data_IF_883745977319
#
_entry.id   IF_883745977319
#
_cell.length_a   1.000
_cell.length_b   1.000
_cell.length_c   1.000
_cell.angle_alpha   90.00
_cell.angle_beta   90.00
_cell.angle_gamma   90.00
#
_symmetry.space_group_name_H-M   'P 1'
#
loop_
_entity.id
_entity.type
_entity.pdbx_description
1 polymer ?
#
# COMPACT_ATOMS: atom_id res chain seq x y z
N UNK A 1 -11.79 8.49 -8.09
CA UNK A 1 -10.43 8.21 -8.11
C UNK A 1 -9.92 6.92 -8.22
N UNK A 2 -8.68 6.75 -8.75
CA UNK A 2 -8.12 5.66 -9.51
C UNK A 2 -7.26 5.86 -8.05
N UNK A 3 -7.23 5.23 -7.13
CA UNK A 3 -5.92 4.72 -5.83
C UNK A 3 -4.46 4.62 -7.11
N UNK A 4 -3.87 5.11 -6.18
CA UNK A 4 -2.16 5.28 -6.73
C UNK A 4 -1.58 3.61 -6.51
N UNK A 5 -0.95 3.21 -7.26
CA UNK A 5 -0.28 1.91 -7.10
C UNK A 5 0.69 2.41 -7.02
N UNK A 6 1.28 1.92 -5.69
CA UNK A 6 2.35 1.70 -4.81
C UNK A 6 3.31 0.87 -5.66
N UNK A 7 5.25 0.93 -6.44
CA UNK A 7 5.55 -0.11 -6.67
C UNK A 7 6.99 0.54 -6.18
N UNK A 8 7.34 -0.80 -5.18
CA UNK A 8 8.76 -0.54 -4.41
C UNK A 8 9.96 -1.36 -4.99
N UNK A 9 10.86 -0.38 -5.42
CA UNK A 9 11.78 -1.36 -5.91
C UNK A 9 13.20 -1.68 -5.02
N UNK A 10 13.48 -3.05 -5.26
CA UNK A 10 14.76 -3.42 -4.26
C UNK A 10 16.10 -4.02 -4.82
N UNK A 11 17.18 -3.94 -4.06
CA UNK A 11 18.35 -4.36 -4.47
C UNK A 11 19.09 -4.86 -3.49
N UNK A 12 20.23 -6.17 -3.86
CA UNK A 12 20.69 -6.72 -3.20
C UNK A 12 21.29 -6.01 -2.50
N UNK A 13 21.91 -6.74 -0.94
CA UNK A 13 22.76 -5.51 -0.03
C UNK A 13 24.46 -5.65 -0.78
N UNK A 14 24.83 -6.03 -1.75
CA UNK A 14 25.93 -5.79 -2.70
C UNK A 14 25.52 -4.84 -2.71
N UNK A 15 27.27 -4.14 -2.53
CA UNK A 15 27.23 -2.49 -3.02
C UNK A 15 27.03 -1.34 -2.10
N UNK A 16 27.33 -0.28 -2.15
CA UNK A 16 27.22 0.77 -1.32
C UNK A 16 25.50 1.10 -1.00
N UNK A 17 24.88 1.83 -0.28
CA UNK A 17 23.58 2.18 0.31
C UNK A 17 23.15 2.91 -0.92
N UNK A 18 24.13 4.17 -1.42
CA UNK A 18 23.83 5.47 -2.58
C UNK A 18 23.80 4.05 -3.96
N UNK A 19 24.37 3.30 -4.19
CA UNK A 19 24.54 2.34 -5.82
C UNK A 19 23.32 1.89 -5.70
N UNK A 20 22.48 0.67 -4.06
CA UNK A 20 21.52 0.08 -3.96
C UNK A 20 20.02 1.20 -4.09
N UNK A 21 20.14 1.90 -3.53
CA UNK A 21 18.88 2.95 -4.10
C UNK A 21 18.49 3.53 -5.58
N UNK A 22 20.25 3.87 -6.38
CA UNK A 22 19.78 4.40 -7.67
C UNK A 22 19.59 2.84 -7.89
N UNK A 23 19.83 1.47 -7.82
CA UNK A 23 19.66 0.35 -8.37
C UNK A 23 17.99 -0.04 -8.29
N UNK A 24 17.62 0.16 -6.95
CA UNK A 24 15.98 -0.35 -6.75
C UNK A 24 15.20 0.82 -7.43
N UNK A 25 15.32 2.49 -7.31
CA UNK A 25 15.07 3.34 -8.24
C UNK A 25 14.89 2.87 -9.68
N UNK A 26 15.81 2.34 -10.32
CA UNK A 26 15.40 1.70 -11.60
C UNK A 26 14.54 0.54 -11.96
N UNK A 27 14.76 -0.23 -10.59
CA UNK A 27 14.09 -1.31 -11.15
C UNK A 27 12.40 -1.13 -11.10
N UNK A 28 11.96 -0.18 -10.12
CA UNK A 28 10.75 0.46 -9.90
C UNK A 28 10.26 0.71 -11.08
N UNK A 29 11.42 1.89 -11.62
CA UNK A 29 10.75 2.68 -12.74
C UNK A 29 10.45 1.64 -13.96
N UNK A 30 11.62 0.68 -14.40
CA UNK A 30 11.11 -0.56 -15.26
C UNK A 30 10.18 -1.29 -15.19
N UNK A 31 9.46 -1.50 -14.15
CA UNK A 31 8.40 -2.55 -13.73
C UNK A 31 6.90 -1.23 -14.08
N UNK A 32 7.09 0.00 -13.68
CA UNK A 32 6.49 1.17 -13.73
C UNK A 32 6.28 1.14 -15.36
N UNK A 33 6.88 1.08 -16.12
CA UNK A 33 7.23 1.53 -17.32
C UNK A 33 6.42 -0.14 -18.23
N UNK A 34 6.71 -1.29 -17.76
CA UNK A 34 5.94 -2.38 -17.85
C UNK A 34 4.20 -2.70 -17.76
N UNK A 35 4.66 -2.37 -16.74
CA UNK A 35 2.91 -2.21 -15.73
C UNK A 35 2.05 -1.38 -16.71
N UNK A 36 2.34 -0.12 -16.99
CA UNK A 36 1.74 1.02 -17.84
C UNK A 36 1.46 0.13 -19.72
N UNK A 37 2.59 0.34 -20.42
CA UNK A 37 2.48 -0.56 -21.31
C UNK A 37 1.76 -1.61 -21.22
N UNK A 38 1.84 -3.09 -20.34
CA UNK A 38 1.31 -4.08 -20.33
C UNK A 38 -0.29 -3.71 -20.10
N UNK A 39 -0.30 -3.05 -19.60
CA UNK A 39 -2.03 -3.11 -18.71
C UNK A 39 -2.91 -1.47 -19.55
N UNK A 40 -2.45 -0.80 -20.06
CA UNK A 40 -2.92 0.24 -20.85
C UNK A 40 -3.30 1.12 -19.83
N UNK A 41 -2.60 1.28 -18.21
CA UNK A 41 -3.01 2.13 -17.43
C UNK A 41 -1.46 3.74 -17.44
N UNK A 42 -2.52 4.84 -17.44
CA UNK A 42 -1.33 6.02 -17.20
C UNK A 42 -0.36 5.87 -15.95
N UNK A 43 0.72 6.74 -16.48
CA UNK A 43 2.35 6.56 -15.73
C UNK A 43 1.54 7.24 -14.09
N UNK A 44 0.63 8.64 -14.39
CA UNK A 44 0.14 9.00 -13.28
C UNK A 44 -0.53 8.60 -11.63
N UNK A 45 -0.69 7.10 -12.01
CA UNK A 45 -1.22 5.72 -11.05
C UNK A 45 -0.12 5.44 -10.34
N UNK A 46 1.18 5.54 -10.54
CA UNK A 46 1.91 5.06 -10.17
C UNK A 46 2.69 5.96 -9.07
N UNK A 47 3.07 5.54 -7.94
CA UNK A 47 3.79 6.00 -6.97
C UNK A 47 4.88 4.88 -6.91
N UNK A 48 6.28 5.76 -7.14
CA UNK A 48 7.46 4.84 -7.45
C UNK A 48 8.11 5.52 -5.96
N UNK A 49 8.60 3.79 -5.31
CA UNK A 49 9.79 4.43 -4.12
C UNK A 49 11.21 3.15 -4.21
N UNK A 50 12.30 3.73 -3.89
CA UNK A 50 13.25 3.51 -4.00
C UNK A 50 13.79 3.05 -2.62
N UNK A 51 13.25 1.66 -2.74
CA UNK A 51 13.14 0.91 -0.97
C UNK A 51 14.95 0.55 -0.77
N UNK A 52 15.50 0.68 -1.94
CA UNK A 52 16.98 0.12 -0.91
C UNK A 52 17.47 -0.90 -1.13
N UNK A 53 17.78 -1.69 -0.19
CA UNK A 53 18.08 -3.30 0.20
C UNK A 53 16.96 -3.56 1.36
N UNK A 54 15.93 -4.78 0.56
CA UNK A 54 14.89 -4.98 1.46
C UNK A 54 15.68 -6.20 2.39
N UNK A 55 15.74 -5.42 3.70
CA UNK A 55 16.12 -5.99 4.64
C UNK A 55 15.70 -6.85 6.05
N UNK A 56 14.09 -6.77 5.72
CA UNK A 56 12.90 -7.19 6.21
C UNK A 56 12.99 -8.68 5.52
N UNK A 57 13.05 -8.30 4.13
CA UNK A 57 13.05 -9.64 3.45
C UNK A 57 13.84 -10.68 3.85
N UNK A 58 14.83 -10.17 3.50
CA UNK A 58 16.70 -10.49 4.33
C UNK A 58 16.44 -11.46 5.65
N UNK A 59 15.88 -10.52 6.48
CA UNK A 59 15.43 -11.32 8.06
C UNK A 59 14.93 -12.24 7.63
N UNK A 60 13.39 -12.10 7.09
CA UNK A 60 12.88 -13.16 6.99
C UNK A 60 13.44 -14.51 6.35
N UNK A 61 14.37 -14.73 5.25
CA UNK A 61 14.85 -15.78 5.08
C UNK A 61 15.85 -16.32 5.77
N UNK A 62 16.54 -15.43 6.64
CA UNK A 62 17.52 -15.85 7.60
C UNK A 62 17.04 -16.73 8.69
N UNK A 63 15.37 -16.29 8.96
CA UNK A 63 14.78 -16.52 10.26
C UNK A 63 13.84 -18.00 9.67
N UNK A 64 13.96 -18.19 8.25
CA UNK A 64 13.52 -19.51 7.50
C UNK A 64 14.64 -20.45 7.20
N UNK A 65 15.53 -20.27 7.20
CA UNK A 65 17.43 -20.77 7.09
C UNK A 65 17.46 -21.92 8.43
N UNK A 66 18.31 -22.83 8.56
CA UNK A 66 19.23 -23.39 9.01
C UNK A 66 20.37 -22.74 9.48
N UNK A 67 20.94 -22.16 8.84
CA UNK A 67 22.05 -21.50 8.79
C UNK A 67 22.82 -21.41 10.13
N UNK A 68 23.70 -21.64 10.74
CA UNK A 68 24.89 -21.35 11.61
C UNK A 68 24.72 -19.93 11.89
N UNK A 69 25.02 -19.56 13.39
CA UNK A 69 24.75 -17.92 13.19
C UNK A 69 23.88 -17.18 12.63
N UNK A 70 22.69 -18.44 12.79
CA UNK A 70 21.12 -17.25 12.63
C UNK A 70 21.20 -16.59 13.74
N UNK A 71 21.10 -16.58 14.99
CA UNK A 71 20.37 -15.33 16.00
C UNK A 71 20.96 -14.32 15.86
N UNK A 72 22.30 -14.64 15.67
CA UNK A 72 23.27 -13.34 15.60
C UNK A 72 23.60 -12.65 14.12
N UNK A 73 23.11 -13.05 13.59
CA UNK A 73 22.72 -12.18 11.60
C UNK A 73 21.44 -11.26 12.15
N UNK A 74 20.54 -12.47 12.64
CA UNK A 74 19.06 -11.41 12.74
C UNK A 74 19.41 -10.05 13.78
N UNK A 75 20.00 -10.29 15.08
CA UNK A 75 20.28 -9.46 16.07
C UNK A 75 21.18 -8.58 15.30
N UNK A 76 22.26 -8.47 14.32
CA UNK A 76 22.83 -7.47 12.89
C UNK A 76 21.32 -6.56 12.94
N UNK A 77 20.61 -7.58 11.97
CA UNK A 77 20.13 -7.11 11.23
C UNK A 77 18.49 -6.17 11.61
N UNK A 78 18.65 -6.49 13.00
CA UNK A 78 17.59 -6.01 14.07
C UNK A 78 18.19 -4.27 14.77
N UNK A 79 19.28 -4.32 14.86
CA UNK A 79 19.47 -3.41 16.04
C UNK A 79 20.79 -2.60 15.30
N UNK A 80 21.30 -2.68 14.29
CA UNK A 80 22.68 -2.10 13.65
C UNK A 80 21.73 -0.90 12.39
N UNK A 81 22.13 0.33 12.47
CA UNK A 81 21.39 0.91 11.05
C UNK A 81 22.16 0.18 9.96
N UNK A 82 21.22 0.41 8.57
CA UNK A 82 21.58 -0.22 7.37
C UNK A 82 22.87 -0.04 6.83
N UNK A 83 23.34 0.89 6.89
CA UNK A 83 24.97 1.20 6.76
C UNK A 83 25.77 0.50 7.36
N UNK A 84 26.00 0.34 8.50
CA UNK A 84 26.76 -0.68 9.50
C UNK A 84 26.41 -1.98 9.31
N UNK A 85 24.96 -2.38 8.72
CA UNK A 85 24.97 -4.15 8.69
C UNK A 85 25.36 -4.67 7.53
N UNK A 86 26.30 -4.48 6.72
CA UNK A 86 26.77 -5.27 5.67
C UNK A 86 28.34 -5.59 6.24
N UNK A 87 28.94 -4.16 7.17
CA UNK A 87 30.56 -4.38 7.86
C UNK A 87 30.58 -5.33 9.03
N UNK A 88 29.04 -5.59 9.44
CA UNK A 88 29.48 -6.40 10.87
C UNK A 88 29.00 -7.31 10.29
N UNK A 89 27.81 -8.06 9.75
CA UNK A 89 27.85 -9.01 8.79
C UNK A 89 29.63 -9.79 8.67
N UNK A 90 30.41 -9.26 7.76
CA UNK A 90 31.07 -9.01 7.35
C UNK A 90 32.59 -9.52 8.36
N UNK A 91 32.09 -8.62 9.68
CA UNK A 91 33.09 -9.03 10.70
C UNK A 91 32.68 -10.51 11.26
N UNK A 92 31.51 -10.51 11.68
CA UNK A 92 30.96 -11.76 12.67
C UNK A 92 31.58 -12.80 11.93
N UNK A 93 32.32 -13.73 12.95
CA UNK A 93 32.91 -15.03 12.68
C UNK A 93 33.85 -15.21 11.49
N UNK A 94 34.65 -14.16 11.31
CA UNK A 94 35.35 -14.51 9.90
C UNK A 94 35.13 -14.15 8.73
N UNK A 95 33.55 -13.56 8.35
CA UNK A 95 32.74 -13.65 7.30
C UNK A 95 32.26 -14.80 6.88
N UNK A 96 32.24 -16.06 8.01
CA UNK A 96 31.44 -17.16 7.34
C UNK A 96 29.91 -17.06 7.31
N UNK A 97 29.14 -16.41 8.00
CA UNK A 97 27.58 -16.09 8.10
C UNK A 97 27.61 -15.11 6.62
N UNK A 98 28.55 -14.25 6.78
CA UNK A 98 28.27 -13.18 5.12
C UNK A 98 28.76 -13.75 3.73
N UNK A 99 29.43 -14.91 3.39
CA UNK A 99 29.43 -15.69 2.73
C UNK A 99 28.18 -16.44 2.18
N UNK A 100 27.96 -17.26 3.30
CA UNK A 100 26.59 -18.07 3.29
C UNK A 100 25.25 -17.52 2.99
N UNK A 101 25.04 -16.08 3.49
CA UNK A 101 23.92 -14.94 3.32
C UNK A 101 24.65 -14.90 1.40
N UNK A 102 25.34 -14.35 1.12
CA UNK A 102 26.16 -14.39 -0.01
C UNK A 102 25.92 -14.65 -1.55
N UNK A 103 26.12 -16.25 -1.01
CA UNK A 103 25.60 -17.57 -1.81
C UNK A 103 24.36 -17.71 -2.13
N UNK A 104 23.70 -17.93 -0.95
CA UNK A 104 22.43 -18.75 -1.30
C UNK A 104 21.27 -17.59 -0.58
N UNK A 105 20.97 -16.76 0.30
CA UNK A 105 19.96 -15.87 0.32
C UNK A 105 20.10 -14.56 -0.72
N UNK A 106 21.04 -13.84 -1.01
CA UNK A 106 21.17 -12.83 -1.61
C UNK A 106 20.63 -13.01 -3.45
N UNK A 107 21.20 -14.00 -3.91
CA UNK A 107 20.40 -14.61 -5.13
C UNK A 107 18.80 -14.64 -4.71
N UNK A 108 18.15 -14.19 -4.57
CA UNK A 108 16.69 -14.62 -3.65
C UNK A 108 16.18 -13.32 -3.67
N UNK A 109 16.68 -11.83 -3.20
CA UNK A 109 16.59 -10.69 -2.75
C UNK A 109 16.95 -10.43 -4.46
N UNK A 110 17.69 -10.58 -5.24
CA UNK A 110 17.87 -9.81 -6.80
C UNK A 110 16.48 -10.63 -7.47
N UNK A 111 16.43 -11.39 -7.39
CA UNK A 111 14.73 -12.23 -7.89
C UNK A 111 13.62 -10.93 -7.67
N UNK A 112 13.44 -10.15 -6.43
CA UNK A 112 12.32 -9.79 -5.64
C UNK A 112 12.51 -8.41 -6.29
N UNK A 113 11.64 -8.58 -7.59
CA UNK A 113 10.86 -7.54 -8.27
C UNK A 113 9.84 -7.37 -7.57
N UNK A 114 9.86 -6.41 -5.56
CA UNK A 114 8.50 -6.84 -5.23
C UNK A 114 7.41 -5.93 -5.67
N UNK A 115 6.30 -6.04 -6.82
CA UNK A 115 5.35 -5.37 -6.57
C UNK A 115 4.71 -5.30 -5.59
N UNK A 116 4.87 -4.10 -4.40
CA UNK A 116 3.69 -3.93 -3.34
C UNK A 116 2.80 -3.06 -3.85
N UNK A 117 1.85 -3.85 -3.93
CA UNK A 117 0.49 -2.44 -4.70
C UNK A 117 -0.06 -2.49 -3.43
N UNK A 118 0.22 -1.36 -2.68
CA UNK A 118 -0.25 -0.92 -1.79
C UNK A 118 -1.47 -0.10 -2.14
N UNK A 119 -2.65 -0.71 -1.86
CA UNK A 119 -4.09 0.06 -1.56
C UNK A 119 -4.19 1.38 -0.54
N UNK A 120 -3.24 2.38 -1.18
CA UNK A 120 -3.49 3.19 0.04
C UNK A 120 -5.04 3.58 0.16
N UNK A 121 -5.52 2.89 0.80
CA UNK A 121 -6.79 3.18 1.74
C UNK A 121 -6.30 4.43 2.14
N UNK A 122 -7.04 5.51 1.62
CA UNK A 122 -6.92 6.94 1.76
C UNK A 122 -8.47 6.63 2.60
N UNK A 123 -8.75 6.76 4.00
CA UNK A 123 -10.50 6.86 4.30
C UNK A 123 -11.14 7.59 3.25
N UNK A 124 -11.70 7.32 2.12
CA UNK A 124 -12.80 7.90 1.52
C UNK A 124 -13.60 8.54 2.80
N UNK A 125 -13.49 9.54 2.92
CA UNK A 125 -14.53 10.36 4.23
C UNK A 125 -15.78 10.48 4.01
N UNK A 126 -16.12 10.59 2.34
CA UNK A 126 -17.49 10.05 2.09
C UNK A 126 -18.40 8.97 1.93
N UNK A 127 -17.24 8.06 1.46
CA UNK A 127 -17.54 6.90 1.15
C UNK A 127 -17.84 6.54 2.85
N UNK A 128 -17.59 6.47 4.01
CA UNK A 128 -17.45 6.08 5.14
C UNK A 128 -18.71 6.89 6.15
N UNK A 129 -18.82 8.42 5.58
CA UNK A 129 -20.04 8.83 5.67
C UNK A 129 -21.37 8.37 5.53
N UNK A 130 -21.21 8.17 4.46
CA UNK A 130 -22.27 7.63 3.46
C UNK A 130 -23.09 5.89 4.03
N UNK A 131 -21.40 4.82 4.38
CA UNK A 131 -21.99 3.74 4.72
C UNK A 131 -22.51 3.69 6.31
N UNK A 132 -21.58 4.96 7.53
CA UNK A 132 -22.48 5.19 8.51
C UNK A 132 -23.68 5.68 8.41
N UNK A 133 -24.82 6.61 7.15
CA UNK A 133 -25.74 6.97 6.89
C UNK A 133 -26.49 5.64 6.80
N UNK A 134 -26.48 4.73 5.73
CA UNK A 134 -26.32 3.57 5.46
C UNK A 134 -27.05 2.70 6.71
N UNK A 135 -26.37 2.60 7.95
CA UNK A 135 -26.24 1.61 8.71
C UNK A 135 -27.03 2.18 9.75
N UNK A 136 -27.14 3.45 9.57
CA UNK A 136 -28.11 4.69 10.39
C UNK A 136 -29.53 4.21 10.19
N UNK A 137 -29.62 4.45 8.74
CA UNK A 137 -31.49 3.90 8.05
C UNK A 137 -31.85 2.82 8.87
N UNK A 138 -30.78 2.11 8.07
CA UNK A 138 -30.99 0.76 8.36
C UNK A 138 -31.86 0.32 10.21
N UNK A 139 -30.84 0.63 10.49
CA UNK A 139 -31.27 1.10 12.21
C UNK A 139 -32.51 1.89 12.51
N UNK A 140 -33.48 2.63 11.72
CA UNK A 140 -34.13 3.47 11.63
C UNK A 140 -34.12 4.86 12.56
N UNK A 141 -32.89 5.14 12.56
CA UNK A 141 -32.16 6.35 13.11
C UNK A 141 -32.37 7.49 11.93
N UNK A 142 -33.23 7.94 11.01
CA UNK A 142 -33.52 8.56 10.33
C UNK A 142 -32.59 10.31 10.47
N UNK A 143 -33.02 10.67 11.50
CA UNK A 143 -32.12 11.96 11.98
C UNK A 143 -30.92 12.35 12.03
N UNK A 144 -29.85 10.40 12.76
CA UNK A 144 -28.76 10.49 12.43
C UNK A 144 -28.50 10.42 10.99
N UNK A 145 -28.82 9.88 10.28
CA UNK A 145 -28.53 9.16 8.50
C UNK A 145 -28.75 11.37 7.92
N UNK A 146 -29.64 12.34 8.32
CA UNK A 146 -30.17 13.11 7.52
C UNK A 146 -28.81 14.38 8.64
N UNK A 147 -28.16 14.46 9.51
CA UNK A 147 -27.35 14.77 9.77
C UNK A 147 -25.95 14.43 9.50
N UNK A 148 -25.56 12.93 8.78
CA UNK A 148 -24.52 12.27 8.50
C UNK A 148 -24.63 13.15 6.55
N UNK A 149 -25.37 12.62 6.03
CA UNK A 149 -25.62 13.11 4.63
C UNK A 149 -25.62 14.57 4.20
N UNK A 150 -25.66 15.27 5.27
CA UNK A 150 -25.81 16.89 4.90
C UNK A 150 -24.37 17.49 5.22
N UNK A 151 -23.30 16.01 5.77
CA UNK A 151 -22.01 16.77 5.84
C UNK A 151 -21.24 16.35 4.45
N UNK A 152 -21.86 15.69 3.38
CA UNK A 152 -21.95 15.13 2.44
C UNK A 152 -22.69 15.49 1.00
N UNK A 153 -23.02 16.35 1.59
CA UNK A 153 -24.48 16.78 0.34
C UNK A 153 -24.43 16.95 -0.58
N UNK A 154 -23.09 17.65 -0.93
CA UNK A 154 -22.26 18.25 -2.29
C UNK A 154 -21.45 16.71 -2.99
N UNK A 155 -21.62 15.99 -2.88
CA UNK A 155 -20.99 14.60 -3.35
C UNK A 155 -21.97 13.84 -3.82
N UNK A 156 -22.02 13.36 -4.85
CA UNK A 156 -22.85 12.89 -5.55
C UNK A 156 -23.39 11.50 -5.24
N UNK A 157 -22.52 10.98 -4.50
CA UNK A 157 -22.25 9.12 -4.08
C UNK A 157 -23.39 9.49 -2.75
N UNK A 158 -23.79 10.75 -2.24
CA UNK A 158 -24.26 10.74 -1.21
C UNK A 158 -26.19 10.65 -1.74
N UNK A 159 -26.42 11.47 -2.78
CA UNK A 159 -27.53 11.55 -3.18
C UNK A 159 -29.37 10.34 -3.44
N UNK A 160 -28.44 9.18 -3.74
CA UNK A 160 -29.49 8.02 -3.47
C UNK A 160 -29.99 7.42 -2.48
N UNK A 161 -28.69 7.58 -1.41
CA UNK A 161 -29.13 7.38 -0.48
C UNK A 161 -29.58 8.91 0.70
N UNK A 162 -29.61 9.39 0.64
CA UNK A 162 -30.60 10.67 0.81
C UNK A 162 -31.91 10.96 0.29
N UNK A 163 -31.95 10.10 -0.72
CA UNK A 163 -33.28 10.18 -1.79
C UNK A 163 -33.89 9.64 -1.00
N UNK A 164 -33.36 8.06 -0.71
CA UNK A 164 -33.89 6.73 -0.38
C UNK A 164 -34.38 7.17 1.79
N UNK A 165 -33.93 8.18 2.25
CA UNK A 165 -34.10 8.37 3.41
C UNK A 165 -35.07 9.26 3.65
N UNK A 166 -35.26 10.54 2.53
CA UNK A 166 -36.51 10.97 2.62
C UNK A 166 -37.58 9.93 2.25
N UNK A 167 -37.66 9.19 1.30
CA UNK A 167 -38.55 8.33 0.89
C UNK A 167 -39.33 7.59 2.44
N UNK A 168 -38.18 7.02 2.79
CA UNK A 168 -38.51 6.16 4.37
C UNK A 168 -39.19 6.94 5.25
N UNK A 169 -38.87 8.45 5.30
CA UNK A 169 -39.64 8.97 6.45
C UNK A 169 -40.87 10.06 5.91
N UNK A 170 -41.28 9.44 4.70
CA UNK A 170 -42.84 9.87 3.69
C UNK A 170 -42.81 11.27 3.77
N UNK A 171 -41.64 11.61 2.62
CA UNK A 171 -41.05 12.91 2.68
C UNK A 171 -41.07 12.66 0.67
N UNK A 172 -42.23 12.26 0.13
CA UNK A 172 -42.24 12.15 -1.06
C UNK A 172 -41.55 12.65 -1.95
N UNK A 173 -41.44 14.82 -1.90
CA UNK A 173 -41.24 15.39 -2.75
C UNK A 173 -39.69 15.44 -2.63
N UNK A 174 -39.09 15.53 -1.63
CA UNK A 174 -37.68 15.56 -1.41
C UNK A 174 -36.75 14.55 -1.84
N UNK A 175 -37.93 13.70 -1.61
CA UNK A 175 -36.97 11.66 -2.10
C UNK A 175 -37.40 12.07 -3.75
N UNK A 176 -37.97 12.39 -4.41
CA UNK A 176 -37.94 12.41 -5.76
C UNK A 176 -37.54 13.58 -6.26
N UNK A 177 -36.62 14.52 -5.66
CA UNK A 177 -35.97 15.52 -6.22
C UNK A 177 -34.47 15.22 -5.71
N UNK A 178 -33.70 14.57 -4.72
CA UNK A 178 -32.70 13.74 -4.65
C UNK A 178 -32.55 12.58 -5.89
N UNK A 179 -33.55 11.94 -6.01
CA UNK A 179 -33.26 10.77 -6.53
C UNK A 179 -33.39 10.76 -7.81
N UNK A 180 -34.08 12.12 -8.53
CA UNK A 180 -33.57 12.22 -9.81
C UNK A 180 -32.33 12.63 -10.07
N UNK A 181 -31.78 13.73 -9.15
CA UNK A 181 -30.22 13.97 -9.14
C UNK A 181 -29.63 13.39 -9.06
N UNK A 182 -29.71 12.20 -8.84
CA UNK A 182 -28.79 10.94 -8.10
C UNK A 182 -29.11 9.78 -9.70
N UNK A 183 -29.68 10.22 -10.34
CA UNK A 183 -30.09 9.33 -11.52
C UNK A 183 -29.27 10.38 -12.46
N UNK A 184 -28.97 11.76 -12.85
CA UNK A 184 -28.78 12.26 -13.83
C UNK A 184 -27.36 12.31 -13.43
N UNK A 185 -26.38 11.99 -12.37
CA UNK A 185 -25.31 11.77 -12.14
C UNK A 185 -24.39 10.62 -12.93
N UNK A 186 -25.28 9.81 -13.06
CA UNK A 186 -24.91 8.17 -13.52
C UNK A 186 -24.88 7.24 -12.45
#
# INVERSE_FOLDING_TARGET
CALPISISGYASPEGTTELNRKLSAKRAEALRHALSVRMNLPVSLFELNAGGVDWDRLAELVNGSDMTYKEEVLAILRSHPEEERNDRLKALAGGRPYRSVLDVLYPQLRDACYIRVQYANRPDSVADTVNRAIEAIRGRKYEEAFRLLKTVEADERSWNVRGVCHLLCGDDKEAGLWLHRAVKAG
#
